data_IF_967633084949
#
_entry.id   IF_967633084949
#
_cell.length_a   1.000
_cell.length_b   1.000
_cell.length_c   1.000
_cell.angle_alpha   90.00
_cell.angle_beta   90.00
_cell.angle_gamma   90.00
#
_symmetry.space_group_name_H-M   'P 1'
#
loop_
_entity.id
_entity.type
_entity.pdbx_description
1 polymer ?
#
# COMPACT_ATOMS: atom_id res chain seq x y z
N UNK A 1 -26.46 -35.97 -41.46
CA UNK A 1 -25.93 -34.09 -41.44
C UNK A 1 -26.03 -33.45 -40.09
N UNK A 2 -24.76 -33.64 -39.71
CA UNK A 2 -23.85 -33.01 -38.74
C UNK A 2 -22.85 -32.24 -38.73
N UNK A 3 -22.34 -31.17 -39.20
CA UNK A 3 -21.09 -31.28 -39.36
C UNK A 3 -20.06 -30.89 -37.78
N UNK A 4 -19.02 -32.07 -37.70
CA UNK A 4 -18.33 -31.80 -36.75
C UNK A 4 -17.32 -30.36 -36.60
N UNK A 5 -17.65 -29.78 -35.39
CA UNK A 5 -17.02 -28.67 -35.02
C UNK A 5 -15.39 -28.92 -34.59
N UNK A 6 -14.19 -28.22 -35.77
CA UNK A 6 -12.99 -28.57 -35.85
C UNK A 6 -12.21 -27.67 -34.48
N UNK A 7 -11.85 -28.20 -33.20
CA UNK A 7 -11.75 -27.65 -31.98
C UNK A 7 -10.35 -26.29 -32.83
N UNK A 8 -9.87 -25.46 -32.46
CA UNK A 8 -8.31 -24.81 -32.85
C UNK A 8 -7.74 -24.76 -31.69
N UNK A 9 -6.68 -24.94 -32.10
CA UNK A 9 -5.99 -24.74 -31.16
C UNK A 9 -5.00 -22.91 -31.04
N UNK A 10 -4.99 -22.73 -29.92
CA UNK A 10 -4.29 -21.58 -30.28
C UNK A 10 -2.78 -21.28 -30.01
N UNK A 11 -2.45 -20.53 -30.55
CA UNK A 11 -1.02 -20.87 -31.30
C UNK A 11 -0.78 -20.00 -29.98
N UNK A 12 0.61 -20.05 -29.61
CA UNK A 12 1.33 -19.23 -28.89
C UNK A 12 2.42 -18.40 -29.58
N UNK A 13 2.81 -17.23 -29.50
CA UNK A 13 3.22 -15.97 -29.77
C UNK A 13 3.89 -15.56 -28.89
N UNK A 14 5.32 -14.78 -29.09
CA UNK A 14 6.45 -15.20 -29.83
C UNK A 14 8.02 -15.53 -29.20
N UNK A 15 8.90 -15.84 -29.61
CA UNK A 15 10.45 -16.01 -29.30
C UNK A 15 10.67 -14.76 -29.45
N UNK A 16 11.67 -14.04 -28.56
CA UNK A 16 12.75 -13.61 -28.56
C UNK A 16 13.17 -12.53 -27.81
N UNK A 17 13.99 -12.54 -26.31
CA UNK A 17 14.31 -11.76 -25.98
C UNK A 17 15.75 -11.95 -25.40
N UNK A 18 16.64 -11.10 -26.09
CA UNK A 18 18.10 -10.91 -26.17
C UNK A 18 18.96 -12.02 -25.31
N UNK A 19 19.62 -12.49 -25.58
CA UNK A 19 20.97 -13.21 -24.58
C UNK A 19 21.67 -11.97 -24.66
N UNK A 20 21.76 -11.67 -23.48
CA UNK A 20 23.04 -10.65 -23.06
C UNK A 20 24.33 -11.28 -23.34
N UNK A 21 25.28 -11.73 -24.05
CA UNK A 21 26.61 -12.01 -24.33
C UNK A 21 27.45 -11.52 -22.80
N UNK A 22 27.46 -11.55 -21.27
CA UNK A 22 28.42 -11.34 -20.90
C UNK A 22 29.22 -12.37 -20.08
N UNK A 23 30.49 -12.69 -20.98
CA UNK A 23 30.81 -13.78 -20.66
C UNK A 23 31.70 -12.95 -19.07
N UNK A 24 31.42 -13.92 -18.05
CA UNK A 24 32.18 -13.75 -16.65
C UNK A 24 33.01 -14.58 -16.91
N UNK A 25 34.72 -14.49 -16.69
CA UNK A 25 35.35 -15.31 -16.27
C UNK A 25 35.98 -15.50 -15.11
N UNK A 26 35.05 -15.55 -14.26
CA UNK A 26 35.54 -16.05 -12.94
C UNK A 26 36.82 -17.11 -12.54
N UNK A 27 37.98 -16.92 -12.65
CA UNK A 27 39.01 -17.67 -12.02
C UNK A 27 38.93 -18.82 -10.89
N UNK A 28 39.02 -19.84 -10.97
CA UNK A 28 38.56 -21.03 -9.85
C UNK A 28 39.44 -20.32 -8.43
N UNK A 29 39.01 -20.40 -7.53
CA UNK A 29 39.67 -20.12 -6.02
C UNK A 29 39.78 -21.56 -5.98
N UNK A 30 41.07 -22.07 -5.76
CA UNK A 30 40.88 -23.25 -5.38
C UNK A 30 40.74 -23.59 -3.65
N UNK A 31 41.16 -22.48 -3.06
CA UNK A 31 40.69 -22.77 -1.68
C UNK A 31 39.53 -22.01 -1.35
N UNK A 32 38.51 -22.89 -1.39
CA UNK A 32 36.83 -22.69 -0.35
C UNK A 32 36.71 -24.18 0.20
N UNK A 33 36.34 -24.45 1.33
CA UNK A 33 35.56 -25.38 1.85
C UNK A 33 33.83 -24.59 1.32
N UNK A 34 33.29 -25.69 0.40
CA UNK A 34 32.20 -25.54 0.43
C UNK A 34 31.34 -25.74 1.48
N UNK A 35 30.35 -24.93 2.27
CA UNK A 35 29.89 -25.09 3.17
C UNK A 35 28.58 -25.84 2.15
N UNK A 36 28.85 -27.28 2.58
CA UNK A 36 27.42 -28.10 1.88
C UNK A 36 26.03 -27.04 2.49
N UNK A 37 25.11 -26.32 1.84
CA UNK A 37 24.02 -25.50 1.89
C UNK A 37 23.11 -26.87 2.16
N UNK A 38 22.54 -27.25 3.45
CA UNK A 38 21.98 -28.55 3.41
C UNK A 38 20.56 -28.21 2.88
N UNK A 39 19.83 -29.21 2.03
CA UNK A 39 18.64 -29.18 1.18
C UNK A 39 17.43 -28.78 1.85
N UNK A 40 16.70 -28.28 1.08
CA UNK A 40 15.63 -28.16 1.25
C UNK A 40 14.40 -29.17 1.83
N UNK A 41 14.79 -29.66 3.23
CA UNK A 41 13.82 -30.87 3.96
C UNK A 41 12.52 -30.07 4.15
N UNK A 42 11.31 -30.67 4.06
CA UNK A 42 9.72 -30.60 4.00
C UNK A 42 9.92 -31.13 5.52
N UNK A 43 10.03 -29.86 5.95
CA UNK A 43 9.39 -30.03 7.90
C UNK A 43 7.95 -30.35 7.66
N UNK A 44 7.28 -30.90 7.62
CA UNK A 44 5.63 -31.46 8.21
C UNK A 44 5.83 -30.91 9.68
N UNK A 45 5.18 -29.21 9.27
CA UNK A 45 4.50 -28.76 10.47
C UNK A 45 3.77 -28.97 10.84
N UNK A 46 3.80 -29.81 12.32
CA UNK A 46 2.61 -30.48 12.98
C UNK A 46 2.10 -29.20 13.64
N UNK A 47 1.29 -28.40 12.77
CA UNK A 47 0.76 -27.10 13.45
C UNK A 47 0.05 -27.25 14.96
N UNK A 48 -0.23 -28.64 15.42
CA UNK A 48 -1.31 -29.14 17.17
C UNK A 48 -0.32 -28.61 17.77
N UNK A 49 1.03 -28.36 17.75
CA UNK A 49 1.29 -27.55 19.38
C UNK A 49 2.50 -26.85 18.63
N UNK A 50 2.21 -25.42 17.85
CA UNK A 50 2.92 -23.93 17.98
C UNK A 50 2.55 -23.83 19.60
N UNK A 51 3.54 -23.58 20.71
CA UNK A 51 3.00 -22.95 21.54
C UNK A 51 3.22 -21.83 21.43
N UNK A 52 2.41 -20.76 20.92
CA UNK A 52 2.64 -19.44 20.50
C UNK A 52 3.16 -18.76 21.76
N UNK A 53 3.38 -18.92 23.03
CA UNK A 53 3.60 -18.44 24.31
C UNK A 53 4.86 -17.82 24.30
N UNK A 54 6.02 -17.95 23.70
CA UNK A 54 7.55 -17.42 23.75
C UNK A 54 8.07 -16.11 22.96
N UNK A 55 7.20 -15.68 22.11
CA UNK A 55 7.83 -14.32 21.56
C UNK A 55 6.80 -13.22 21.68
N UNK A 56 7.24 -12.09 22.74
CA UNK A 56 6.79 -11.30 22.59
C UNK A 56 5.84 -10.49 21.15
N UNK A 57 4.91 -10.39 21.25
CA UNK A 57 3.96 -10.56 19.73
C UNK A 57 3.83 -8.73 19.95
N UNK A 58 4.60 -7.91 18.87
CA UNK A 58 3.86 -6.49 18.60
C UNK A 58 2.86 -6.45 18.50
N UNK A 59 1.62 -5.59 18.61
CA UNK A 59 0.33 -5.31 17.95
C UNK A 59 0.86 -4.65 17.04
N UNK A 60 0.41 -5.01 15.55
CA UNK A 60 0.58 -4.03 14.44
C UNK A 60 0.11 -2.69 14.06
N UNK A 61 -1.00 -2.31 15.38
CA UNK A 61 -1.33 -0.81 15.18
C UNK A 61 -0.69 -0.12 15.95
N UNK A 62 -0.51 -0.55 17.61
CA UNK A 62 0.11 0.53 18.55
C UNK A 62 1.44 0.38 18.85
N UNK A 63 1.97 -0.81 17.93
CA UNK A 63 3.70 -1.21 18.41
C UNK A 63 4.09 -1.25 19.76
N UNK A 64 3.26 -1.56 20.38
CA UNK A 64 3.46 -2.44 21.97
C UNK A 64 3.52 -3.76 21.87
N UNK A 65 4.08 -4.59 22.75
CA UNK A 65 3.96 -5.42 23.32
C UNK A 65 2.57 -6.14 23.67
N UNK A 66 1.89 -7.22 23.57
CA UNK A 66 0.97 -7.91 23.34
C UNK A 66 1.06 -8.47 24.39
N UNK A 67 0.41 -8.40 26.10
CA UNK A 67 0.45 -8.45 27.30
C UNK A 67 -0.86 -10.07 27.71
N UNK A 68 -1.70 -9.88 26.81
CA UNK A 68 -2.69 -10.36 26.66
C UNK A 68 -3.22 -11.31 25.73
N UNK A 69 -4.58 -11.99 25.40
CA UNK A 69 -4.71 -12.74 24.29
C UNK A 69 -4.14 -12.14 23.06
N UNK A 70 -3.91 -12.78 22.07
CA UNK A 70 -3.52 -12.28 20.52
C UNK A 70 -4.53 -12.23 19.96
N UNK A 71 -5.00 -10.91 18.91
CA UNK A 71 -6.19 -11.38 18.72
C UNK A 71 -6.03 -11.20 16.93
N UNK A 72 -6.32 -11.28 16.18
CA UNK A 72 -6.16 -11.39 14.42
C UNK A 72 -6.96 -10.63 13.95
N UNK A 73 -6.74 -10.02 12.74
CA UNK A 73 -8.03 -9.53 12.15
C UNK A 73 -8.45 -10.73 10.99
N UNK A 74 -10.10 -10.61 10.94
CA UNK A 74 -11.03 -11.34 10.50
C UNK A 74 -10.24 -10.68 8.95
N UNK A 75 -10.05 -11.62 7.89
CA UNK A 75 -10.06 -10.90 6.69
C UNK A 75 -11.61 -11.34 5.71
N UNK A 76 -11.87 -12.69 6.22
CA UNK A 76 -12.83 -13.61 4.99
C UNK A 76 -13.24 -14.59 6.20
N UNK A 77 -14.92 -14.95 5.92
CA UNK A 77 -15.50 -15.79 6.43
C UNK A 77 -16.27 -16.83 5.31
N UNK A 78 -15.72 -17.68 5.66
CA UNK A 78 -16.17 -18.57 4.82
C UNK A 78 -16.51 -20.51 5.33
N UNK A 79 -18.15 -20.55 4.95
CA UNK A 79 -17.93 -22.10 5.56
C UNK A 79 -17.82 -22.36 7.33
N UNK A 80 -18.35 -21.43 8.15
CA UNK A 80 -18.13 -20.82 9.28
C UNK A 80 -16.50 -20.70 9.89
N UNK A 81 -15.81 -20.94 9.05
CA UNK A 81 -14.37 -20.53 9.19
C UNK A 81 -13.87 -19.01 9.26
N UNK A 82 -13.37 -18.63 9.61
CA UNK A 82 -13.00 -17.42 9.80
C UNK A 82 -11.66 -17.28 9.05
N UNK A 83 -10.80 -16.96 8.33
CA UNK A 83 -9.43 -16.59 7.70
C UNK A 83 -9.20 -15.01 8.82
N UNK A 84 -8.18 -15.21 9.29
CA UNK A 84 -7.68 -14.20 9.83
C UNK A 84 -6.23 -13.97 9.60
N UNK A 85 -5.50 -12.58 9.97
CA UNK A 85 -4.06 -12.25 9.43
C UNK A 85 -4.21 -11.07 10.69
N UNK A 86 -2.20 -11.13 11.04
CA UNK A 86 -1.98 -10.17 11.93
C UNK A 86 -1.98 -10.14 13.29
N UNK A 87 -1.70 -9.44 14.41
CA UNK A 87 -1.37 -9.62 15.83
C UNK A 87 -1.49 -8.39 16.30
N UNK A 88 -2.76 -8.34 17.20
CA UNK A 88 -3.41 -6.57 17.81
C UNK A 88 -3.67 -7.34 19.12
N UNK A 89 -3.44 -6.32 19.78
CA UNK A 89 -3.75 -6.08 21.65
C UNK A 89 -5.36 -6.16 21.77
N UNK A 90 -6.02 -5.56 20.56
CA UNK A 90 -7.57 -5.12 20.97
C UNK A 90 -8.52 -5.09 19.84
N UNK A 91 -9.69 -5.42 19.97
CA UNK A 91 -10.35 -5.36 18.52
C UNK A 91 -10.68 -3.96 18.32
N UNK A 92 -10.30 -2.68 19.05
CA UNK A 92 -10.40 -1.41 18.54
C UNK A 92 -8.88 -0.97 17.92
N UNK A 93 -7.79 -1.62 17.85
CA UNK A 93 -7.02 -1.62 17.38
C UNK A 93 -6.65 -2.22 16.15
N UNK A 94 -7.17 -3.39 15.70
CA UNK A 94 -7.92 -3.97 14.59
C UNK A 94 -8.60 -3.03 14.36
N UNK A 95 -9.70 -2.11 14.08
CA UNK A 95 -10.50 -1.45 13.41
C UNK A 95 -9.86 -0.11 13.21
N UNK A 96 -9.16 0.21 14.09
CA UNK A 96 -8.58 1.30 13.51
C UNK A 96 -7.20 1.19 12.68
N UNK A 97 -6.77 -0.19 12.16
CA UNK A 97 -5.83 -0.54 11.42
C UNK A 97 -6.46 -0.64 10.27
N UNK A 98 -7.31 -1.27 10.39
CA UNK A 98 -8.70 -1.04 8.67
C UNK A 98 -8.62 0.12 8.52
N UNK A 99 -9.03 0.72 9.37
CA UNK A 99 -9.42 2.90 9.02
C UNK A 99 -8.25 2.98 8.48
N UNK A 100 -7.17 3.30 9.23
CA UNK A 100 -5.90 3.79 8.66
C UNK A 100 -5.35 3.46 6.92
N UNK A 101 -5.96 2.08 6.78
CA UNK A 101 -5.65 1.33 5.55
C UNK A 101 -5.61 2.38 4.41
N UNK A 102 -4.72 2.21 3.47
CA UNK A 102 -5.05 3.50 2.43
C UNK A 102 -5.92 2.85 1.07
N UNK A 103 -7.05 1.88 1.92
CA UNK A 103 -7.94 0.91 0.62
C UNK A 103 -9.50 2.31 0.28
N UNK A 104 -9.84 1.33 -0.58
CA UNK A 104 -11.46 2.07 -0.92
C UNK A 104 -12.90 2.00 0.12
N UNK A 105 -13.04 2.91 0.27
CA UNK A 105 -13.91 2.83 1.28
C UNK A 105 -15.30 1.56 1.63
N UNK A 106 -15.26 1.44 0.35
CA UNK A 106 -15.84 0.49 0.26
C UNK A 106 -15.72 -0.79 1.04
N UNK A 107 -13.88 -1.37 0.90
CA UNK A 107 -13.37 -2.13 1.25
C UNK A 107 -13.12 -2.58 2.57
N UNK A 108 -12.83 -1.01 3.16
CA UNK A 108 -12.90 -0.44 4.97
C UNK A 108 -13.88 -0.76 5.43
N UNK A 109 -15.60 -1.08 5.20
CA UNK A 109 -16.81 -0.59 5.15
C UNK A 109 -16.95 -2.70 5.52
N UNK A 110 -16.68 -3.07 4.36
CA UNK A 110 -16.49 -4.37 4.26
C UNK A 110 -15.61 -5.29 5.23
N UNK A 111 -14.42 -5.15 5.68
CA UNK A 111 -13.55 -5.30 6.50
C UNK A 111 -14.46 -4.74 8.37
N UNK A 112 -14.59 -4.31 8.23
CA UNK A 112 -15.17 -3.71 9.43
C UNK A 112 -16.42 -4.48 9.76
N UNK A 113 -17.52 -4.68 8.81
CA UNK A 113 -18.53 -5.40 8.90
C UNK A 113 -17.89 -6.88 9.13
N UNK A 114 -17.15 -7.49 8.61
CA UNK A 114 -16.50 -8.87 9.30
C UNK A 114 -15.50 -8.90 10.18
N UNK A 115 -15.37 -7.84 10.93
CA UNK A 115 -14.71 -7.47 12.03
C UNK A 115 -16.18 -7.87 13.10
N UNK A 116 -16.61 -6.72 12.79
CA UNK A 116 -18.10 -6.89 14.06
C UNK A 116 -18.65 -8.12 13.88
N UNK A 117 -18.68 -8.64 13.11
CA UNK A 117 -19.43 -9.77 12.84
C UNK A 117 -18.46 -11.39 13.36
N UNK A 118 -17.73 -11.21 13.82
CA UNK A 118 -16.27 -11.59 14.51
C UNK A 118 -16.30 -11.73 15.95
N UNK A 119 -16.50 -10.42 16.42
CA UNK A 119 -16.95 -9.72 17.58
C UNK A 119 -17.70 -10.39 18.14
N UNK A 120 -19.09 -10.48 17.58
CA UNK A 120 -20.24 -10.69 18.06
C UNK A 120 -20.35 -12.31 18.43
N UNK A 121 -19.88 -12.85 17.07
CA UNK A 121 -19.49 -14.46 17.60
C UNK A 121 -19.01 -14.81 18.78
N UNK A 122 -17.81 -14.46 18.85
CA UNK A 122 -16.99 -15.18 19.93
C UNK A 122 -17.33 -13.93 21.05
N UNK A 123 -17.64 -13.35 21.31
CA UNK A 123 -18.15 -12.69 22.45
C UNK A 123 -19.65 -13.02 23.04
N UNK A 124 -20.46 -13.71 21.76
CA UNK A 124 -22.05 -13.68 22.03
C UNK A 124 -22.36 -12.71 22.54
N UNK A 125 -22.07 -11.78 21.74
CA UNK A 125 -23.18 -10.26 21.66
C UNK A 125 -23.98 -10.14 20.21
N UNK A 126 -25.22 -9.53 20.56
CA UNK A 126 -25.82 -9.33 19.54
C UNK A 126 -26.00 -7.94 19.04
N UNK A 127 -25.74 -8.06 17.56
CA UNK A 127 -25.02 -6.09 16.64
C UNK A 127 -24.44 -4.82 17.79
N UNK A 128 -23.17 -5.61 18.42
CA UNK A 128 -22.47 -4.78 18.89
C UNK A 128 -21.17 -4.52 17.89
N UNK A 129 -21.36 -3.00 17.85
CA UNK A 129 -19.70 -2.56 16.39
C UNK A 129 -19.00 -2.47 17.31
N UNK A 130 -17.56 -2.48 16.58
CA UNK A 130 -16.71 -2.45 17.27
C UNK A 130 -15.77 -1.26 17.37
N UNK A 131 -15.85 0.31 18.48
CA UNK A 131 -15.45 1.16 18.10
C UNK A 131 -13.99 1.43 17.97
N UNK A 132 -13.40 2.35 17.10
CA UNK A 132 -11.80 2.30 16.91
C UNK A 132 -11.13 2.92 18.03
N UNK A 133 -9.66 2.87 18.42
CA UNK A 133 -8.72 3.09 18.54
C UNK A 133 -8.49 4.93 18.44
N UNK A 134 -7.84 5.38 19.10
CA UNK A 134 -7.23 6.81 18.92
C UNK A 134 -6.28 6.37 17.48
N UNK A 135 -5.92 7.23 17.16
CA UNK A 135 -4.36 7.33 15.78
C UNK A 135 -3.43 7.08 16.99
N UNK A 136 -2.69 6.43 16.08
CA UNK A 136 -1.25 5.85 16.99
C UNK A 136 -0.25 6.84 17.23
N UNK A 137 -0.36 8.30 16.32
CA UNK A 137 -0.11 9.25 16.61
C UNK A 137 0.41 10.16 17.84
N UNK A 138 -0.98 9.44 18.44
CA UNK A 138 -1.48 10.08 19.96
C UNK A 138 -0.32 9.86 20.66
N UNK A 139 0.34 8.58 20.53
CA UNK A 139 0.85 8.04 21.46
C UNK A 139 2.79 8.95 21.70
N UNK A 140 3.24 8.60 22.81
CA UNK A 140 4.63 9.25 23.25
C UNK A 140 5.25 9.10 22.28
N UNK A 141 5.61 7.52 21.70
CA UNK A 141 6.61 7.34 20.81
C UNK A 141 6.35 7.96 20.30
N UNK A 142 5.61 8.25 19.11
CA UNK A 142 5.57 9.22 18.25
C UNK A 142 4.78 10.67 18.42
N UNK A 143 5.27 11.13 19.24
CA UNK A 143 5.77 12.94 20.01
C UNK A 143 4.34 13.27 19.81
N UNK A 144 3.26 12.22 20.56
CA UNK A 144 1.74 12.89 20.74
C UNK A 144 1.67 12.96 22.68
N UNK A 145 0.73 13.07 22.87
CA UNK A 145 0.69 12.93 24.61
C UNK A 145 0.08 12.20 25.52
N UNK A 146 -0.21 11.28 24.82
CA UNK A 146 -0.82 10.10 25.86
C UNK A 146 0.39 8.74 26.11
N UNK A 147 0.04 8.55 27.25
CA UNK A 147 1.02 7.06 27.50
C UNK A 147 -0.10 5.84 26.71
N UNK A 148 0.86 4.64 26.80
CA UNK A 148 0.36 3.79 26.11
C UNK A 148 -0.79 2.56 27.05
N UNK A 149 -0.60 3.22 28.19
CA UNK A 149 -1.84 2.77 28.99
C UNK A 149 -3.26 3.58 29.10
N UNK A 150 -2.67 4.48 29.09
CA UNK A 150 -3.96 5.53 28.73
C UNK A 150 -4.42 5.36 27.53
N UNK A 151 -3.92 4.96 26.05
CA UNK A 151 -3.96 4.56 25.22
C UNK A 151 -5.16 3.18 24.91
N UNK A 152 -4.53 2.42 26.24
CA UNK A 152 -5.03 0.85 25.93
C UNK A 152 -6.35 1.46 26.87
N UNK A 153 -6.91 2.19 27.74
CA UNK A 153 -7.95 2.24 28.44
C UNK A 153 -8.88 3.19 27.64
N UNK A 154 -8.56 3.86 26.95
CA UNK A 154 -9.49 4.77 25.82
C UNK A 154 -10.28 3.62 25.20
N UNK A 155 -9.60 3.34 24.77
CA UNK A 155 -10.36 1.87 23.90
C UNK A 155 -11.31 1.35 23.98
N UNK A 156 -12.03 1.44 25.21
CA UNK A 156 -13.03 0.52 26.06
C UNK A 156 -14.35 2.05 25.34
N UNK A 157 -14.17 3.21 25.46
CA UNK A 157 -15.26 4.07 25.51
C UNK A 157 -15.58 5.01 24.26
N UNK A 158 -14.98 5.23 23.21
CA UNK A 158 -14.66 6.28 22.22
C UNK A 158 -15.93 5.88 21.03
N UNK A 159 -17.07 6.45 21.42
CA UNK A 159 -17.60 6.92 20.10
C UNK A 159 -16.79 8.25 19.72
N UNK A 160 -15.97 8.29 18.38
CA UNK A 160 -15.27 9.42 18.05
C UNK A 160 -16.07 9.78 17.18
N UNK A 161 -16.95 10.87 17.88
CA UNK A 161 -16.98 11.85 17.12
C UNK A 161 -16.15 12.90 16.89
N UNK A 162 -15.62 12.68 15.56
CA UNK A 162 -14.63 13.77 15.15
C UNK A 162 -15.25 14.90 14.50
N UNK A 163 -15.13 15.89 15.72
CA UNK A 163 -15.05 17.24 15.62
C UNK A 163 -14.04 17.40 14.59
N UNK A 164 -14.18 17.32 13.57
CA UNK A 164 -13.60 17.70 12.27
C UNK A 164 -14.40 19.13 12.24
N UNK A 165 -13.67 20.15 12.80
CA UNK A 165 -13.88 21.67 12.92
C UNK A 165 -13.55 21.63 10.99
N UNK A 166 -14.71 21.97 10.62
CA UNK A 166 -14.58 22.24 8.53
C UNK A 166 -13.40 23.24 8.60
N UNK A 167 -12.21 22.56 7.41
CA UNK A 167 -11.50 23.05 7.25
C UNK A 167 -11.69 24.34 6.48
N UNK A 168 -11.88 25.41 6.98
CA UNK A 168 -12.66 26.90 6.38
C UNK A 168 -10.78 26.96 5.36
N UNK A 169 -11.24 27.02 4.00
CA UNK A 169 -9.89 27.65 3.20
C UNK A 169 -10.18 28.87 3.81
N UNK A 170 -9.27 30.34 4.25
CA UNK A 170 -9.25 31.42 4.24
C UNK A 170 -9.00 31.44 2.91
N UNK A 171 -9.35 31.86 1.99
CA UNK A 171 -9.25 32.53 0.86
C UNK A 171 -9.44 33.23 0.80
N UNK A 172 -8.23 34.28 0.91
CA UNK A 172 -7.78 35.61 0.94
C UNK A 172 -8.53 36.25 -0.02
N UNK A 173 -9.41 37.38 -0.07
CA UNK A 173 -10.48 37.66 -0.46
C UNK A 173 -9.59 38.97 -0.92
N UNK A 174 -8.30 39.32 -0.43
CA UNK A 174 -7.61 40.80 -0.54
C UNK A 174 -6.71 40.64 -1.17
N UNK A 175 -6.39 39.27 -1.68
CA UNK A 175 -5.35 39.49 -2.85
C UNK A 175 -5.33 38.67 -4.06
N UNK A 176 -6.03 39.25 -5.33
CA UNK A 176 -6.27 39.76 -6.36
C UNK A 176 -7.44 39.91 -6.67
N UNK A 177 -7.23 41.19 -7.15
CA UNK A 177 -8.50 41.53 -8.40
C UNK A 177 -7.67 40.54 -9.40
N UNK A 178 -8.36 39.13 -9.51
CA UNK A 178 -8.09 38.57 -10.56
C UNK A 178 -8.76 39.10 -11.58
N UNK A 179 -8.26 39.92 -12.33
CA UNK A 179 -8.46 40.55 -14.09
C UNK A 179 -8.44 39.12 -14.67
N UNK A 180 -9.71 38.79 -14.81
CA UNK A 180 -10.59 37.63 -14.87
C UNK A 180 -11.09 38.43 -16.58
N UNK A 181 -9.99 38.21 -17.14
CA UNK A 181 -9.95 38.80 -18.80
C UNK A 181 -10.72 37.41 -19.61
N UNK A 182 -12.27 37.41 -19.55
CA UNK A 182 -12.73 36.70 -20.00
C UNK A 182 -12.26 36.12 -21.77
N UNK A 183 -11.74 34.84 -21.75
CA UNK A 183 -11.25 33.86 -22.80
C UNK A 183 -11.55 34.97 -23.80
N UNK A 184 -10.75 35.27 -24.63
CA UNK A 184 -10.36 35.63 -26.12
C UNK A 184 -8.97 34.23 -26.49
N UNK A 185 -9.61 32.92 -26.98
CA UNK A 185 -8.64 31.90 -27.13
C UNK A 185 -7.23 32.18 -27.68
N UNK A 186 -6.61 33.46 -28.83
CA UNK A 186 -5.48 33.62 -29.24
C UNK A 186 -4.53 34.64 -28.90
N UNK A 187 -4.62 35.39 -27.99
CA UNK A 187 -3.90 36.23 -27.30
C UNK A 187 -2.49 35.14 -26.45
N UNK A 188 -3.52 34.34 -25.36
CA UNK A 188 -2.56 33.70 -24.31
C UNK A 188 -1.30 32.77 -24.65
N UNK A 189 -1.46 32.45 -26.11
CA UNK A 189 -0.32 31.40 -26.70
C UNK A 189 0.94 32.21 -26.73
N UNK A 190 0.82 33.76 -26.54
CA UNK A 190 2.13 34.69 -26.81
C UNK A 190 2.96 34.64 -25.35
N UNK A 191 2.10 34.20 -24.45
CA UNK A 191 2.51 35.08 -22.92
C UNK A 191 3.29 33.71 -22.02
N UNK A 192 2.68 32.73 -22.99
CA UNK A 192 3.65 31.53 -22.11
C UNK A 192 4.85 30.78 -22.67
N UNK A 193 5.44 31.74 -23.94
CA UNK A 193 6.49 31.08 -24.83
C UNK A 193 7.88 31.63 -24.30
N UNK A 194 8.55 30.45 -23.82
CA UNK A 194 9.99 30.32 -23.23
C UNK A 194 10.59 31.09 -24.66
N UNK A 195 11.06 32.33 -24.62
CA UNK A 195 12.15 33.08 -25.11
C UNK A 195 13.59 32.61 -24.99
N UNK A 196 14.51 32.50 -25.00
CA UNK A 196 16.10 32.86 -24.89
C UNK A 196 16.50 33.80 -25.68
N UNK A 197 17.25 34.44 -24.20
CA UNK A 197 17.49 36.05 -24.19
C UNK A 197 18.17 35.83 -25.42
N UNK A 198 19.47 34.56 -25.76
CA UNK A 198 20.29 34.86 -26.98
C UNK A 198 20.04 33.93 -27.79
N UNK A 199 19.99 34.41 -29.24
CA UNK A 199 19.66 34.26 -30.20
C UNK A 199 21.06 32.81 -30.42
N UNK A 200 20.99 31.25 -30.73
CA UNK A 200 21.71 30.34 -30.82
C UNK A 200 22.47 30.72 -32.72
N UNK A 201 23.67 31.00 -32.53
CA UNK A 201 24.19 31.21 -33.69
C UNK A 201 24.11 29.95 -34.18
N UNK A 202 23.28 29.21 -35.18
CA UNK A 202 23.26 27.74 -35.81
C UNK A 202 24.43 28.19 -36.56
N UNK A 203 25.68 27.12 -36.31
CA UNK A 203 26.91 27.03 -37.13
C UNK A 203 27.08 26.13 -37.71
N UNK A 204 26.32 24.94 -37.32
CA UNK A 204 26.19 23.68 -37.46
C UNK A 204 24.73 23.43 -38.04
N UNK A 205 24.49 23.50 -39.25
CA UNK A 205 23.87 22.83 -40.20
C UNK A 205 23.93 20.85 -39.92
N UNK A 206 22.65 20.87 -39.68
CA UNK A 206 22.81 19.26 -39.81
C UNK A 206 23.08 18.30 -41.03
N UNK A 207 22.55 19.04 -41.91
CA UNK A 207 23.11 18.41 -43.47
C UNK A 207 24.77 18.58 -43.58
N UNK A 208 25.02 19.59 -43.30
CA UNK A 208 26.28 19.96 -43.71
C UNK A 208 27.37 19.19 -42.68
N UNK A 209 27.04 19.09 -40.99
CA UNK A 209 27.67 18.26 -40.63
C UNK A 209 27.45 16.71 -40.61
N UNK A 210 26.69 15.88 -40.98
CA UNK A 210 26.48 14.62 -41.10
C UNK A 210 26.77 14.08 -43.06
N UNK A 211 27.34 15.67 -43.31
CA UNK A 211 27.64 15.24 -44.88
C UNK A 211 26.54 14.74 -46.19
N UNK A 212 25.03 15.08 -45.83
CA UNK A 212 23.60 14.37 -46.54
C UNK A 212 23.73 15.48 -47.50
N UNK A 213 23.89 14.92 -48.62
CA UNK A 213 23.46 15.97 -49.78
C UNK A 213 21.79 15.68 -49.82
N UNK A 214 21.81 16.99 -49.75
CA UNK A 214 19.89 16.68 -50.15
C UNK A 214 19.65 16.72 -51.50
N UNK A 215 19.01 15.79 -52.21
CA UNK A 215 18.65 15.64 -54.19
C UNK A 215 17.33 16.69 -53.70
N UNK A 216 17.28 17.20 -54.63
CA UNK A 216 15.98 18.04 -54.96
C UNK A 216 15.05 17.08 -55.50
#
# INVERSE_FOLDING_TARGET
>A
MKKGKKVKEVNDLPKTQLISQVIINVKPNEDKKIDELPGYEKEDCNINNININSSNSVCWNCCHCINDEVLSQPIKYENNVFTTVGNFCSYSCISRYIIDSNESSENIFNKLSTLNLYYNIKNNTNSKSVTPAPSKLVLKMFGGYMDIDEYRLKNKEYLITTNIEPIVKCIDISVKELHIKKNNSKENMKEFKLYRKNKKVNTNDIYESMNLVSEE
#
